data_IF_196988631728
#
_entry.id   IF_196988631728
#
_cell.length_a   1.000
_cell.length_b   1.000
_cell.length_c   1.000
_cell.angle_alpha   90.00
_cell.angle_beta   90.00
_cell.angle_gamma   90.00
#
_symmetry.space_group_name_H-M   'P 1'
#
loop_
_entity.id
_entity.type
_entity.pdbx_description
1 polymer ?
#
# COMPACT_ATOMS: atom_id res chain seq x y z
N UNK A 1 16.28 -10.33 3.79
CA UNK A 1 16.47 -9.66 2.55
C UNK A 1 17.21 -8.34 2.43
N UNK A 2 18.13 -8.11 1.63
CA UNK A 2 18.74 -7.23 1.47
C UNK A 2 18.08 -6.46 -0.06
N UNK A 3 18.21 -5.42 -0.32
CA UNK A 3 17.46 -4.33 -0.99
C UNK A 3 18.44 -3.64 -1.84
N UNK A 4 18.23 -4.15 -3.37
CA UNK A 4 19.49 -3.40 -4.10
C UNK A 4 18.42 -2.21 -5.05
N UNK A 5 19.13 -0.90 -5.29
CA UNK A 5 18.21 -0.11 -6.29
C UNK A 5 19.51 1.30 -6.46
N UNK A 6 18.79 2.12 -7.37
CA UNK A 6 19.76 3.40 -7.42
C UNK A 6 19.63 4.63 -6.27
N UNK A 7 17.99 4.36 -5.86
CA UNK A 7 18.18 5.24 -4.92
C UNK A 7 16.55 5.11 -4.30
N UNK A 8 16.31 5.85 -2.91
CA UNK A 8 15.18 4.86 -1.76
C UNK A 8 14.16 6.42 -1.64
N UNK A 9 13.21 6.01 -1.22
CA UNK A 9 12.25 7.00 -0.60
C UNK A 9 11.13 6.31 0.42
N UNK A 10 11.25 7.08 1.42
CA UNK A 10 10.62 6.06 2.56
C UNK A 10 9.89 7.89 3.60
N UNK A 11 8.61 7.96 3.19
CA UNK A 11 7.50 9.04 3.34
C UNK A 11 8.46 10.44 2.72
N UNK A 12 8.44 11.58 3.33
CA UNK A 12 8.94 12.72 3.08
C UNK A 12 10.59 12.18 2.81
N UNK A 13 11.53 11.53 3.52
CA UNK A 13 12.96 11.00 3.28
C UNK A 13 13.24 10.25 1.67
N UNK A 14 14.16 10.91 1.12
CA UNK A 14 14.93 10.29 -0.44
C UNK A 14 16.07 10.49 0.25
N UNK A 15 17.11 9.20 -0.41
CA UNK A 15 18.02 9.09 -0.12
C UNK A 15 18.95 9.78 -0.64
N UNK A 16 19.20 10.37 -1.87
CA UNK A 16 19.98 11.01 -2.58
C UNK A 16 20.39 12.89 -2.30
N UNK A 17 19.14 13.26 -1.18
CA UNK A 17 19.23 13.94 -0.73
C UNK A 17 19.79 14.02 0.43
N UNK A 18 20.59 13.48 0.43
CA UNK A 18 21.41 13.17 1.68
C UNK A 18 22.93 13.07 1.34
N UNK A 19 23.05 12.50 -0.15
CA UNK A 19 24.09 12.90 -0.49
C UNK A 19 24.68 11.34 -0.90
N UNK A 20 23.35 9.76 -0.40
CA UNK A 20 23.89 8.86 -0.04
C UNK A 20 23.21 7.61 -1.48
N UNK A 21 23.40 6.88 -1.44
CA UNK A 21 22.86 5.57 -2.49
C UNK A 21 22.78 4.66 -1.64
N UNK A 22 22.06 3.13 -2.17
CA UNK A 22 22.27 1.94 -1.89
C UNK A 22 23.29 1.50 -2.19
N UNK A 23 24.04 0.49 -1.28
CA UNK A 23 25.12 -0.40 -1.51
C UNK A 23 24.57 -1.76 -0.27
N UNK A 24 25.70 -2.63 -0.79
CA UNK A 24 25.38 -4.25 -0.17
C UNK A 24 26.85 -4.08 0.13
N UNK A 25 27.56 -5.04 1.27
CA UNK A 25 28.82 -5.07 1.69
C UNK A 25 28.55 -6.59 2.05
N UNK A 26 27.89 -7.48 2.12
CA UNK A 26 27.81 -8.86 1.75
C UNK A 26 27.48 -9.61 0.38
N UNK A 27 28.61 -9.08 -0.56
CA UNK A 27 28.49 -10.00 -1.42
C UNK A 27 28.72 -11.71 -1.83
N UNK A 28 27.89 -11.94 -2.13
CA UNK A 28 28.06 -13.84 -1.80
C UNK A 28 27.64 -14.28 -3.30
N UNK A 29 27.69 -13.56 -4.03
CA UNK A 29 26.86 -14.19 -5.48
C UNK A 29 25.73 -14.92 -5.12
N UNK A 30 25.03 -15.52 -4.34
CA UNK A 30 23.35 -16.20 -3.81
C UNK A 30 22.83 -15.65 -2.71
N UNK A 31 21.94 -14.93 -2.75
CA UNK A 31 21.09 -15.40 -2.09
C UNK A 31 20.09 -15.89 -1.80
N UNK A 32 19.58 -16.49 -0.75
CA UNK A 32 18.55 -17.14 -0.87
C UNK A 32 17.39 -16.19 0.44
N UNK A 33 16.59 -15.09 -0.65
CA UNK A 33 15.52 -14.61 0.04
C UNK A 33 14.00 -14.99 0.18
N UNK A 34 13.73 -14.59 1.60
CA UNK A 34 12.33 -15.75 2.24
C UNK A 34 11.09 -14.13 1.27
N UNK A 35 10.77 -14.64 0.59
CA UNK A 35 10.27 -13.17 -0.39
C UNK A 35 8.45 -13.26 0.65
N UNK A 36 8.54 -13.35 1.73
CA UNK A 36 7.24 -12.94 2.73
C UNK A 36 6.06 -13.57 2.41
N UNK A 37 5.80 -14.60 1.25
CA UNK A 37 4.84 -15.01 0.76
C UNK A 37 4.86 -16.67 1.63
N UNK A 38 5.29 -16.70 2.66
CA UNK A 38 4.72 -17.70 3.04
C UNK A 38 3.25 -18.24 3.74
N UNK A 39 2.57 -19.13 3.06
CA UNK A 39 1.29 -19.53 3.45
C UNK A 39 0.97 -20.43 4.42
N UNK A 40 0.22 -20.69 5.47
CA UNK A 40 -0.22 -21.51 6.37
C UNK A 40 -1.57 -22.24 6.12
N UNK A 41 -1.83 -23.04 6.20
CA UNK A 41 -2.91 -23.79 6.11
C UNK A 41 -3.99 -23.57 7.38
N UNK A 42 -5.55 -23.51 6.78
CA UNK A 42 -6.17 -23.15 7.98
C UNK A 42 -6.89 -23.91 8.32
N UNK A 43 -6.75 -25.36 8.93
CA UNK A 43 -7.69 -26.48 9.24
C UNK A 43 -8.16 -26.92 10.78
N UNK A 44 -8.81 -27.26 10.53
CA UNK A 44 -10.31 -27.90 11.76
C UNK A 44 -10.42 -29.26 11.45
N UNK A 45 -10.39 -29.53 12.73
CA UNK A 45 -10.76 -31.46 13.05
C UNK A 45 -11.90 -30.98 13.94
N UNK A 46 -13.29 -31.66 12.76
CA UNK A 46 -14.28 -31.72 13.62
C UNK A 46 -14.43 -33.34 14.01
N UNK A 47 -14.71 -33.19 15.48
CA UNK A 47 -15.37 -34.55 16.13
C UNK A 47 -13.75 -35.66 16.28
N UNK A 48 -13.72 -36.75 15.80
CA UNK A 48 -13.42 -37.66 16.05
C UNK A 48 -13.01 -38.08 14.53
N UNK A 49 -13.00 -37.28 12.88
CA UNK A 49 -12.53 -37.02 11.96
C UNK A 49 -10.90 -37.38 12.25
N UNK A 50 -10.55 -38.22 11.27
CA UNK A 50 -8.88 -38.04 11.15
C UNK A 50 -8.38 -36.93 9.87
N UNK A 51 -9.41 -37.18 9.14
CA UNK A 51 -9.35 -35.78 8.23
C UNK A 51 -9.75 -34.24 8.56
N UNK A 52 -9.10 -33.64 8.45
CA UNK A 52 -9.33 -32.03 9.38
C UNK A 52 -10.12 -31.44 7.74
N UNK A 53 -11.05 -30.45 8.05
CA UNK A 53 -11.64 -29.40 7.40
C UNK A 53 -10.76 -28.36 6.86
N UNK A 54 -10.25 -28.22 5.89
CA UNK A 54 -9.76 -26.96 4.70
C UNK A 54 -10.71 -25.93 5.02
N UNK A 55 -10.43 -24.47 5.90
CA UNK A 55 -11.43 -23.41 5.57
C UNK A 55 -10.48 -22.29 5.08
N UNK A 56 -8.92 -22.56 4.34
CA UNK A 56 -8.52 -21.69 3.87
C UNK A 56 -6.48 -21.45 3.82
N UNK A 57 -6.43 -20.61 3.41
CA UNK A 57 -4.95 -20.17 3.68
C UNK A 57 -4.90 -18.48 3.80
N UNK A 58 -3.72 -18.50 5.15
CA UNK A 58 -3.28 -17.17 5.44
C UNK A 58 -1.91 -17.06 4.92
N UNK A 59 -1.69 -15.50 4.89
CA UNK A 59 -0.40 -15.07 4.91
C UNK A 59 -0.21 -14.99 6.46
N UNK A 60 1.72 -15.74 6.74
CA UNK A 60 1.62 -15.92 8.07
C UNK A 60 3.22 -14.99 8.48
N UNK A 61 4.13 -14.77 7.17
CA UNK A 61 5.05 -13.86 7.33
C UNK A 61 4.88 -12.04 6.42
N UNK A 62 5.51 -11.81 6.91
CA UNK A 62 5.36 -10.05 6.36
C UNK A 62 7.34 -9.66 6.02
N UNK A 63 7.16 -8.79 4.76
CA UNK A 63 8.46 -8.73 3.82
C UNK A 63 9.26 -7.96 5.54
N UNK A 64 10.58 -8.30 5.38
CA UNK A 64 11.48 -7.82 6.17
C UNK A 64 13.10 -7.23 5.59
N UNK A 65 12.44 -5.96 4.53
CA UNK A 65 13.74 -5.45 3.74
C UNK A 65 14.62 -4.83 5.17
N UNK A 66 16.23 -4.97 4.64
CA UNK A 66 17.45 -4.87 5.23
C UNK A 66 17.95 -4.18 4.10
N UNK A 67 17.82 -2.52 4.35
CA UNK A 67 18.58 -1.74 3.48
C UNK A 67 19.63 -0.93 3.63
N UNK A 68 20.71 -1.09 3.06
CA UNK A 68 22.08 -0.56 3.31
C UNK A 68 22.52 0.35 2.68
N UNK A 69 22.90 1.60 3.42
CA UNK A 69 23.31 2.63 2.18
C UNK A 69 24.66 3.72 2.49
N UNK A 70 25.60 4.04 2.16
CA UNK A 70 26.43 4.68 2.00
C UNK A 70 26.51 6.12 1.38
N UNK A 71 27.68 6.42 1.75
CA UNK A 71 27.85 7.79 1.14
C UNK A 71 28.03 7.76 -0.70
N UNK A 72 27.30 8.36 -1.62
CA UNK A 72 27.53 8.55 -2.99
C UNK A 72 29.28 8.45 -3.62
N UNK A 73 29.99 7.26 -3.72
CA UNK A 73 31.10 7.67 -4.69
C UNK A 73 31.59 8.21 -5.79
N UNK A 74 30.19 8.77 -6.45
CA UNK A 74 30.17 9.90 -7.63
C UNK A 74 30.36 11.44 -6.59
N UNK A 75 30.06 11.34 -5.36
CA UNK A 75 30.34 12.81 -4.93
C UNK A 75 31.31 13.14 -3.72
N UNK A 76 31.99 11.63 -3.23
CA UNK A 76 32.69 11.60 -2.19
C UNK A 76 34.24 10.66 -2.39
N UNK A 77 35.12 10.78 -2.11
CA UNK A 77 36.30 9.99 -2.42
C UNK A 77 37.25 10.23 -0.74
N UNK A 78 37.85 8.68 -0.94
CA UNK A 78 39.11 8.78 0.48
C UNK A 78 38.11 8.44 1.81
N UNK A 79 38.92 9.50 2.74
CA UNK A 79 38.38 9.09 3.92
C UNK A 79 36.87 10.30 4.06
N UNK A 80 36.80 11.10 3.14
CA UNK A 80 35.50 11.65 2.79
C UNK A 80 34.00 10.81 3.01
N UNK A 81 34.25 9.64 2.23
CA UNK A 81 33.28 8.46 2.23
C UNK A 81 32.68 7.83 3.16
N UNK A 82 33.48 7.98 4.18
CA UNK A 82 33.10 7.97 5.76
C UNK A 82 32.03 8.63 6.37
N UNK A 83 31.34 8.42 7.08
CA UNK A 83 30.13 9.17 7.42
C UNK A 83 30.76 10.05 9.23
N UNK A 84 30.78 11.42 9.28
CA UNK A 84 31.35 12.00 10.79
C UNK A 84 29.78 11.60 11.65
N UNK A 85 30.50 11.84 13.08
CA UNK A 85 29.69 11.79 13.98
C UNK A 85 28.48 12.73 13.53
N UNK A 86 28.46 13.77 13.40
CA UNK A 86 27.56 14.88 13.04
C UNK A 86 26.15 14.26 11.72
N UNK A 87 26.82 13.98 10.88
CA UNK A 87 26.27 13.23 9.59
C UNK A 87 25.22 11.78 10.42
N UNK A 88 25.82 11.03 10.57
CA UNK A 88 25.12 10.07 11.46
C UNK A 88 24.26 10.14 12.09
N UNK A 89 24.58 11.63 13.45
CA UNK A 89 23.53 12.04 14.16
C UNK A 89 22.19 12.55 13.17
N UNK A 90 22.87 13.04 12.31
CA UNK A 90 21.63 13.76 11.29
C UNK A 90 20.13 12.81 10.67
N UNK A 91 21.13 11.55 10.40
CA UNK A 91 20.88 10.47 9.03
C UNK A 91 19.78 9.91 10.77
N UNK A 92 20.32 9.54 12.24
CA UNK A 92 19.41 8.99 12.62
C UNK A 92 18.75 9.61 13.33
N UNK A 93 18.71 11.04 13.44
CA UNK A 93 17.76 11.87 13.95
C UNK A 93 16.35 12.05 13.03
N UNK A 94 16.51 11.53 11.38
CA UNK A 94 15.63 11.60 10.75
C UNK A 94 15.08 10.26 10.77
N UNK A 95 15.64 9.63 10.83
CA UNK A 95 14.90 7.95 10.56
C UNK A 95 14.55 7.65 11.72
N UNK A 96 14.74 7.94 12.98
CA UNK A 96 14.05 7.95 13.91
C UNK A 96 12.77 9.16 15.04
N UNK A 97 13.29 9.86 13.77
CA UNK A 97 11.80 10.49 13.71
C UNK A 97 10.51 9.82 13.00
N UNK A 98 10.73 9.16 12.35
CA UNK A 98 9.74 8.66 11.72
C UNK A 98 8.72 7.31 12.25
N UNK A 99 7.75 7.93 12.55
CA UNK A 99 7.01 6.77 12.90
C UNK A 99 5.27 6.26 12.35
N UNK A 100 5.88 5.18 13.03
CA UNK A 100 4.07 4.02 12.20
C UNK A 100 5.10 3.43 10.82
N UNK A 101 3.90 3.19 10.20
CA UNK A 101 3.99 2.84 8.49
C UNK A 101 4.13 3.43 7.60
N UNK A 102 5.23 4.19 6.38
CA UNK A 102 5.32 4.84 5.64
C UNK A 102 5.58 4.13 4.60
N UNK A 103 5.27 5.02 3.39
CA UNK A 103 5.44 4.53 1.95
C UNK A 103 7.05 4.79 1.63
N UNK A 104 7.13 3.49 1.41
CA UNK A 104 8.21 2.95 1.45
C UNK A 104 9.01 3.01 -0.45
N UNK A 105 9.28 3.26 -1.34
CA UNK A 105 9.70 2.58 -2.68
C UNK A 105 11.46 2.56 -3.22
N UNK A 106 12.02 1.77 -3.46
CA UNK A 106 12.53 1.51 -4.11
C UNK A 106 12.60 2.02 -5.59
N UNK A 107 14.15 2.43 -6.12
CA UNK A 107 14.04 3.53 -7.31
C UNK A 107 15.39 2.35 -7.99
N UNK A 108 15.01 1.32 -8.89
CA UNK A 108 15.61 0.96 -10.29
C UNK A 108 15.30 1.53 -11.04
N UNK A 109 16.51 1.29 -12.39
CA UNK A 109 16.47 2.31 -13.20
C UNK A 109 15.41 1.53 -14.59
N UNK A 110 15.59 0.18 -14.19
CA UNK A 110 15.15 -1.16 -14.97
C UNK A 110 13.15 -1.28 -14.80
N UNK A 111 13.12 -0.83 -13.55
CA UNK A 111 11.69 -0.95 -12.92
C UNK A 111 10.76 -0.26 -13.87
N UNK A 112 9.61 -1.04 -14.61
CA UNK A 112 8.96 -0.76 -15.31
C UNK A 112 7.11 -0.76 -14.37
N UNK A 113 6.74 -1.32 -13.60
CA UNK A 113 6.14 -1.00 -12.77
C UNK A 113 6.77 -0.19 -11.17
N UNK A 114 5.77 0.72 -10.99
CA UNK A 114 5.86 1.28 -9.52
C UNK A 114 5.43 1.20 -8.23
N UNK A 115 6.12 0.28 -7.81
CA UNK A 115 5.72 -0.52 -6.65
C UNK A 115 6.05 -0.07 -5.41
N UNK A 116 5.26 0.29 -4.45
CA UNK A 116 5.26 0.45 -3.34
C UNK A 116 5.43 -0.48 -1.92
N UNK A 117 6.19 -0.12 -0.91
CA UNK A 117 5.78 -0.86 0.19
C UNK A 117 5.58 -0.16 1.31
N UNK A 118 4.74 -0.73 2.35
CA UNK A 118 4.05 0.24 3.21
C UNK A 118 4.82 -0.32 4.61
N UNK A 119 6.30 0.49 4.65
CA UNK A 119 7.02 -0.05 5.97
C UNK A 119 7.28 0.71 6.81
N UNK A 120 7.98 0.41 7.85
CA UNK A 120 8.42 1.07 8.87
C UNK A 120 9.68 0.66 9.50
N UNK A 121 10.31 1.54 10.27
CA UNK A 121 11.69 1.28 10.62
C UNK A 121 11.65 0.65 12.40
N UNK A 122 12.52 -0.54 12.15
CA UNK A 122 12.71 -1.40 13.02
C UNK A 122 14.01 -0.88 14.24
N UNK A 123 15.01 -0.74 13.39
CA UNK A 123 16.63 -0.46 14.03
C UNK A 123 16.95 -0.14 12.86
N UNK A 124 18.19 0.99 13.44
CA UNK A 124 18.93 1.32 12.53
C UNK A 124 20.47 1.04 12.95
N UNK A 125 21.32 0.63 12.53
CA UNK A 125 22.85 0.27 12.92
C UNK A 125 23.73 0.93 11.88
N UNK A 126 25.10 0.76 12.13
CA UNK A 126 25.86 1.02 11.69
C UNK A 126 27.32 0.31 10.77
N UNK A 127 27.69 -0.14 9.91
CA UNK A 127 28.91 -0.79 9.25
C UNK A 127 29.81 0.10 9.96
N UNK A 128 30.77 -0.37 10.24
CA UNK A 128 32.28 0.18 10.47
C UNK A 128 33.46 -0.17 9.81
N UNK A 129 34.39 0.29 9.38
CA UNK A 129 35.66 -0.23 8.38
C UNK A 129 36.37 0.56 9.30
N UNK A 130 37.75 -0.28 9.94
CA UNK A 130 38.51 0.28 10.50
C UNK A 130 38.04 1.21 11.54
N UNK A 131 37.24 0.97 12.23
CA UNK A 131 36.82 2.12 13.44
C UNK A 131 36.07 2.96 12.27
N UNK A 132 35.83 3.67 11.39
CA UNK A 132 34.90 5.03 10.88
C UNK A 132 33.73 3.93 10.38
N UNK A 133 32.78 5.03 10.57
CA UNK A 133 31.42 4.37 9.53
C UNK A 133 31.15 4.66 8.73
N UNK A 134 31.36 3.81 7.75
CA UNK A 134 31.01 3.24 6.30
C UNK A 134 29.86 3.20 5.60
N UNK A 135 28.96 3.05 6.12
CA UNK A 135 27.45 2.87 5.71
C UNK A 135 26.19 2.96 7.15
N UNK A 136 25.28 2.84 6.82
CA UNK A 136 23.91 2.66 7.97
C UNK A 136 23.08 1.67 7.21
N UNK A 137 22.62 0.49 7.97
CA UNK A 137 21.59 -0.42 7.80
C UNK A 137 20.47 -0.38 8.13
N UNK A 138 19.49 0.25 7.66
CA UNK A 138 17.93 -0.20 8.41
C UNK A 138 17.36 -1.59 8.41
N UNK A 139 16.94 -1.57 9.13
CA UNK A 139 16.62 -3.03 9.70
C UNK A 139 14.59 -2.65 9.46
N UNK A 140 14.22 -3.06 8.49
CA UNK A 140 12.46 -2.59 8.60
C UNK A 140 11.94 -3.29 8.43
N UNK A 141 10.35 -3.70 8.81
CA UNK A 141 9.26 -4.35 8.42
C UNK A 141 8.05 -4.20 7.54
N UNK A 142 7.53 -4.57 6.60
CA UNK A 142 6.41 -4.41 5.77
C UNK A 142 5.05 -4.48 6.92
N UNK A 143 3.99 -3.89 6.23
CA UNK A 143 2.72 -4.15 7.29
C UNK A 143 1.93 -5.55 6.35
N UNK A 144 2.80 -5.94 5.32
CA UNK A 144 1.80 -6.88 4.50
C UNK A 144 3.15 -7.72 3.36
N UNK A 145 2.68 -8.76 2.81
CA UNK A 145 3.52 -9.63 2.26
C UNK A 145 3.65 -9.54 0.74
N UNK A 146 2.55 -8.31 0.53
CA UNK A 146 2.90 -7.68 -0.78
C UNK A 146 3.45 -6.50 -0.75
N UNK A 147 4.02 -5.79 -2.17
CA UNK A 147 4.05 -4.96 -2.59
C UNK A 147 2.51 -3.98 -3.24
N UNK A 148 2.38 -2.55 -3.60
CA UNK A 148 1.08 -2.05 -3.66
C UNK A 148 1.71 -1.39 -4.95
N UNK A 149 0.35 -1.10 -5.39
CA UNK A 149 0.72 -0.57 -7.28
C UNK A 149 0.70 1.35 -6.94
N UNK A 150 1.30 1.99 -7.50
CA UNK A 150 0.93 3.51 -7.66
C UNK A 150 -0.38 3.81 -7.53
N UNK A 151 -1.22 4.96 -6.95
CA UNK A 151 -2.73 5.19 -6.74
C UNK A 151 -3.35 5.82 -7.86
N UNK A 152 -4.45 4.82 -8.24
CA UNK A 152 -5.12 4.83 -9.40
C UNK A 152 -6.21 5.74 -8.65
N UNK A 153 -6.44 6.58 -9.92
CA UNK A 153 -7.75 7.69 -9.62
C UNK A 153 -7.96 7.01 -11.16
N UNK A 154 -9.55 7.33 -10.65
CA UNK A 154 -10.90 6.64 -12.22
C UNK A 154 -11.84 7.55 -12.01
N UNK A 155 -12.34 8.66 -13.19
CA UNK A 155 -12.97 9.65 -12.83
C UNK A 155 -14.02 9.46 -13.37
N UNK A 156 -15.00 9.16 -12.99
CA UNK A 156 -16.43 8.19 -14.28
C UNK A 156 -17.87 9.16 -13.69
N UNK A 157 -18.11 9.59 -15.53
CA UNK A 157 -19.45 10.00 -15.27
C UNK A 157 -20.77 9.18 -15.72
N UNK A 158 -21.55 8.39 -14.45
CA UNK A 158 -22.39 7.77 -14.73
C UNK A 158 -23.96 8.42 -14.72
N UNK A 159 -24.28 7.54 -16.37
CA UNK A 159 -25.78 7.85 -16.70
C UNK A 159 -26.76 6.89 -15.55
N UNK A 160 -28.09 7.97 -15.07
CA UNK A 160 -28.79 6.81 -14.14
C UNK A 160 -29.02 5.35 -14.81
N UNK A 161 -28.45 4.32 -14.25
CA UNK A 161 -28.88 2.60 -14.25
C UNK A 161 -28.24 2.79 -15.71
N UNK A 162 -27.46 2.55 -16.08
CA UNK A 162 -26.10 2.86 -17.07
C UNK A 162 -25.01 1.62 -16.18
N UNK A 163 -24.61 1.01 -16.60
CA UNK A 163 -23.51 0.19 -15.60
C UNK A 163 -22.17 0.65 -16.94
N UNK A 164 -20.94 0.84 -15.92
CA UNK A 164 -19.64 0.69 -16.31
C UNK A 164 -18.59 -0.13 -15.83
N UNK A 165 -17.56 -0.56 -16.51
CA UNK A 165 -16.50 -1.24 -15.90
C UNK A 165 -15.69 -0.92 -15.93
N UNK A 166 -15.27 -1.24 -14.47
CA UNK A 166 -14.23 -1.15 -13.80
C UNK A 166 -13.36 -1.99 -13.59
N UNK A 167 -12.00 -1.89 -14.08
CA UNK A 167 -11.06 -3.22 -13.74
C UNK A 167 -10.14 -3.25 -12.89
N UNK A 168 -9.86 -4.06 -12.05
CA UNK A 168 -8.73 -3.87 -11.11
C UNK A 168 -7.71 -4.96 -11.25
N UNK A 169 -6.96 -4.45 -11.42
CA UNK A 169 -5.44 -5.41 -12.08
C UNK A 169 -4.71 -5.84 -10.70
N UNK A 170 -4.83 -6.50 -9.61
CA UNK A 170 -4.76 -7.03 -8.59
C UNK A 170 -4.22 -8.29 -8.67
N UNK A 171 -3.05 -8.91 -7.83
CA UNK A 171 -2.17 -10.07 -7.22
C UNK A 171 -3.08 -10.54 -6.61
N UNK A 172 -3.81 -10.27 -5.46
CA UNK A 172 -4.32 -10.90 -4.88
C UNK A 172 -6.14 -11.04 -5.44
N UNK A 173 -5.86 -12.69 -5.26
CA UNK A 173 -7.36 -12.46 -6.29
C UNK A 173 -8.49 -13.60 -5.37
N UNK A 174 -7.86 -12.95 -3.69
CA UNK A 174 -9.21 -13.82 -2.66
C UNK A 174 -9.96 -12.77 -1.97
N UNK A 175 -8.99 -11.34 -1.99
CA UNK A 175 -9.43 -10.75 -1.39
C UNK A 175 -10.16 -9.50 -2.13
N UNK A 176 -11.18 -8.75 -1.10
CA UNK A 176 -11.65 -7.50 -2.22
C UNK A 176 -10.92 -6.14 -1.85
N UNK A 177 -10.59 -5.42 -2.82
CA UNK A 177 -10.32 -3.77 -3.22
C UNK A 177 -11.04 -2.84 -2.56
N UNK A 178 -11.05 -2.53 -1.49
CA UNK A 178 -11.60 -1.12 -0.31
C UNK A 178 -11.29 0.02 -0.59
N UNK A 179 -11.88 0.58 -2.11
CA UNK A 179 -11.60 2.09 -2.22
C UNK A 179 -11.91 3.60 -1.50
N UNK A 180 -11.61 4.25 -1.98
CA UNK A 180 -12.18 5.65 -1.62
C UNK A 180 -12.65 6.31 -2.67
N UNK A 181 -14.18 6.18 -2.45
CA UNK A 181 -14.83 6.58 -3.18
C UNK A 181 -15.73 7.93 -2.86
N UNK A 182 -15.62 8.74 -4.20
CA UNK A 182 -16.05 9.86 -3.97
C UNK A 182 -16.97 10.44 -4.77
N UNK A 183 -18.66 10.87 -4.51
CA UNK A 183 -19.26 10.98 -5.03
C UNK A 183 -19.87 12.55 -5.36
N UNK A 184 -20.11 12.73 -6.28
CA UNK A 184 -21.32 13.94 -6.52
C UNK A 184 -22.50 13.35 -6.87
N UNK A 185 -23.53 13.49 -6.12
CA UNK A 185 -24.78 13.53 -6.67
C UNK A 185 -25.11 14.67 -7.74
N UNK A 186 -26.25 14.42 -8.97
CA UNK A 186 -26.32 15.29 -9.51
C UNK A 186 -27.71 15.52 -9.30
N UNK A 187 -28.91 14.62 -8.93
CA UNK A 187 -29.98 15.25 -8.39
C UNK A 187 -30.21 14.50 -7.03
N UNK A 188 -31.31 15.17 -6.43
CA UNK A 188 -31.59 14.55 -4.88
C UNK A 188 -32.56 13.28 -4.91
N UNK A 189 -31.99 12.51 -3.93
CA UNK A 189 -33.16 11.24 -3.74
C UNK A 189 -32.28 10.62 -3.24
N UNK A 190 -32.67 8.78 -2.71
CA UNK A 190 -31.72 7.82 -2.36
C UNK A 190 -30.32 7.86 -3.37
N UNK A 191 -29.37 7.61 -3.18
CA UNK A 191 -28.38 7.13 -4.20
C UNK A 191 -27.91 5.97 -3.96
N UNK A 192 -28.11 4.86 -4.90
CA UNK A 192 -27.68 3.61 -4.63
C UNK A 192 -26.97 2.83 -5.59
N UNK A 193 -25.68 2.12 -5.57
CA UNK A 193 -24.59 1.93 -5.88
C UNK A 193 -24.91 0.45 -6.07
N UNK A 194 -24.55 -0.08 -7.44
CA UNK A 194 -24.55 -1.72 -7.09
C UNK A 194 -23.63 -1.73 -8.16
N UNK A 195 -22.24 -2.75 -7.14
CA UNK A 195 -21.96 -3.92 -8.26
C UNK A 195 -22.56 -4.81 -8.80
N UNK A 196 -22.71 -5.10 -9.68
CA UNK A 196 -23.20 -6.10 -10.56
C UNK A 196 -23.12 -7.42 -10.33
N UNK A 197 -21.44 -7.40 -10.72
CA UNK A 197 -20.79 -8.65 -10.78
C UNK A 197 -20.89 -9.37 -9.26
N UNK A 198 -21.23 -8.67 -7.97
CA UNK A 198 -21.10 -9.79 -7.12
C UNK A 198 -23.08 -9.26 -6.31
N UNK A 199 -23.56 -8.70 -6.73
CA UNK A 199 -24.80 -7.89 -6.51
C UNK A 199 -24.33 -7.10 -4.98
N UNK A 200 -23.70 -6.94 -5.00
CA UNK A 200 -23.31 -5.77 -3.91
C UNK A 200 -23.96 -4.38 -3.61
N UNK A 201 -24.73 -3.95 -2.81
CA UNK A 201 -25.61 -2.60 -3.18
C UNK A 201 -24.86 -1.89 -1.45
N UNK A 202 -24.41 -0.22 -1.98
CA UNK A 202 -24.07 0.26 -1.73
C UNK A 202 -25.30 1.21 -1.54
N UNK A 203 -25.91 1.29 -0.29
CA UNK A 203 -26.98 2.80 -0.54
C UNK A 203 -26.93 3.98 0.49
N UNK A 204 -27.36 5.27 0.01
CA UNK A 204 -27.77 6.37 1.22
C UNK A 204 -28.79 7.11 0.83
N UNK A 205 -29.70 6.89 1.78
CA UNK A 205 -30.38 7.68 1.67
C UNK A 205 -30.35 9.41 2.09
N UNK A 206 -31.60 10.25 1.55
CA UNK A 206 -31.43 11.88 1.83
C UNK A 206 -30.47 12.45 1.11
N UNK A 207 -29.85 11.99 0.12
CA UNK A 207 -28.93 12.38 -0.58
C UNK A 207 -29.35 13.96 -1.83
N UNK A 208 -28.53 15.30 -1.11
CA UNK A 208 -29.42 16.38 -2.11
C UNK A 208 -28.39 16.58 -3.40
N UNK A 209 -28.91 17.52 -4.40
CA UNK A 209 -28.20 17.67 -5.65
C UNK A 209 -27.01 18.70 -5.38
N UNK A 210 -25.89 17.96 -6.15
CA UNK A 210 -24.36 18.52 -5.74
C UNK A 210 -24.10 18.34 -4.33
N UNK A 211 -24.84 17.34 -3.51
CA UNK A 211 -23.84 16.99 -2.88
C UNK A 211 -22.45 15.80 -2.85
N UNK A 212 -21.77 15.84 -2.70
CA UNK A 212 -20.32 15.38 -2.61
C UNK A 212 -20.30 14.42 -1.03
N UNK A 213 -20.03 13.02 -1.74
CA UNK A 213 -20.08 12.39 -0.40
C UNK A 213 -18.96 11.30 -0.48
N UNK A 214 -17.65 11.33 0.35
CA UNK A 214 -17.03 10.38 0.39
C UNK A 214 -16.91 9.45 1.20
N UNK A 215 -16.72 7.85 0.30
CA UNK A 215 -16.91 6.66 1.23
C UNK A 215 -15.20 5.99 1.65
N UNK A 216 -14.48 6.18 2.32
CA UNK A 216 -13.37 5.38 2.87
C UNK A 216 -13.24 3.77 3.13
N UNK A 217 -13.85 3.65 2.27
CA UNK A 217 -14.10 1.84 2.44
C UNK A 217 -13.50 0.57 3.44
N UNK A 218 -11.87 1.25 3.28
CA UNK A 218 -10.94 0.62 4.07
C UNK A 218 -11.00 1.08 5.27
N UNK A 219 -11.06 2.25 5.15
CA UNK A 219 -11.27 2.44 7.33
C UNK A 219 -12.95 2.74 8.20
N UNK A 220 -13.72 2.49 7.00
CA UNK A 220 -15.50 2.48 7.39
C UNK A 220 -15.58 4.40 7.90
N UNK A 221 -15.47 4.87 6.92
CA UNK A 221 -15.49 6.84 7.25
C UNK A 221 -16.47 6.89 6.15
N UNK A 222 -17.45 7.67 6.19
CA UNK A 222 -18.45 8.48 5.44
C UNK A 222 -18.56 9.94 5.55
N UNK A 223 -18.20 10.89 5.05
CA UNK A 223 -18.28 12.32 4.77
C UNK A 223 -19.28 12.70 4.00
N UNK A 224 -19.86 13.41 4.41
CA UNK A 224 -20.50 14.49 2.93
C UNK A 224 -19.92 16.46 3.06
N UNK A 225 -20.40 16.97 2.03
CA UNK A 225 -19.72 18.06 1.75
C UNK A 225 -20.63 18.97 2.24
N UNK A 226 -22.02 18.69 2.96
CA UNK A 226 -22.86 19.55 3.66
C UNK A 226 -23.60 18.89 4.83
N UNK A 227 -23.99 19.25 5.63
CA UNK A 227 -24.61 19.19 7.07
C UNK A 227 -25.56 17.74 6.50
N UNK A 228 -25.27 17.12 7.08
CA UNK A 228 -26.34 15.39 6.64
C UNK A 228 -26.41 15.16 8.07
N UNK A 229 -27.23 15.63 8.58
CA UNK A 229 -27.72 15.21 10.66
C UNK A 229 -27.82 14.02 11.09
N UNK A 230 -27.91 13.15 9.86
CA UNK A 230 -28.07 11.55 10.23
C UNK A 230 -27.20 10.47 9.32
N UNK A 231 -26.19 11.03 8.37
CA UNK A 231 -25.51 10.64 7.46
C UNK A 231 -25.64 8.80 7.80
N UNK A 232 -25.00 8.91 8.68
CA UNK A 232 -24.90 7.02 9.46
C UNK A 232 -26.20 6.36 9.59
N UNK A 233 -27.24 7.30 9.80
CA UNK A 233 -28.53 6.59 9.82
C UNK A 233 -29.17 6.26 8.32
N UNK A 234 -28.82 7.30 7.26
CA UNK A 234 -28.95 7.20 6.25
C UNK A 234 -28.19 6.27 5.10
N UNK A 235 -27.34 5.90 5.89
CA UNK A 235 -26.15 5.05 5.09
C UNK A 235 -26.29 3.34 5.33
N UNK A 236 -26.82 2.43 4.32
CA UNK A 236 -27.01 1.14 4.87
C UNK A 236 -25.64 0.47 5.36
N UNK A 237 -24.71 0.72 6.02
CA UNK A 237 -23.21 0.26 5.77
C UNK A 237 -22.77 -0.90 5.25
N UNK A 238 -22.85 -0.84 3.62
CA UNK A 238 -22.25 -1.72 2.75
C UNK A 238 -21.30 -0.56 2.49
N UNK A 239 -20.21 -1.23 2.76
CA UNK A 239 -18.91 -0.55 2.09
C UNK A 239 -18.90 -0.79 0.97
N UNK A 240 -18.27 0.08 -0.38
CA UNK A 240 -18.12 -0.16 -1.51
C UNK A 240 -16.37 -1.22 -1.14
N UNK A 241 -17.03 -1.69 -2.32
CA UNK A 241 -15.86 -2.81 -2.82
C UNK A 241 -15.71 -3.55 -4.26
N UNK A 242 -14.76 -3.47 -4.11
CA UNK A 242 -13.97 -4.17 -5.98
C UNK A 242 -13.60 -5.71 -5.61
N UNK A 243 -14.04 -6.15 -6.43
CA UNK A 243 -13.33 -7.91 -6.65
C UNK A 243 -12.30 -7.86 -7.71
N UNK A 244 -11.26 -8.69 -7.53
CA UNK A 244 -10.32 -8.84 -8.50
C UNK A 244 -10.83 -8.84 -10.16
N UNK A 245 -9.95 -8.39 -10.79
CA UNK A 245 -10.43 -8.70 -12.30
C UNK A 245 -11.86 -7.68 -12.48
N UNK A 246 -12.31 -7.70 -13.01
CA UNK A 246 -13.57 -6.97 -13.76
C UNK A 246 -14.66 -6.74 -13.16
N UNK A 247 -15.17 -5.52 -12.56
CA UNK A 247 -16.16 -5.46 -11.91
C UNK A 247 -17.17 -4.12 -12.42
N UNK A 248 -18.58 -4.40 -12.98
CA UNK A 248 -19.56 -4.06 -13.36
C UNK A 248 -20.40 -2.60 -12.50
N UNK A 249 -20.31 -1.80 -12.52
CA UNK A 249 -20.62 -0.83 -11.43
C UNK A 249 -21.98 0.00 -11.89
N UNK A 250 -22.82 0.42 -11.03
CA UNK A 250 -24.34 0.93 -11.69
C UNK A 250 -24.83 1.62 -10.44
N UNK A 251 -25.58 2.65 -10.80
CA UNK A 251 -25.69 3.78 -9.66
C UNK A 251 -26.98 4.19 -10.59
N UNK A 252 -28.09 4.41 -9.82
CA UNK A 252 -29.09 4.62 -9.69
C UNK A 252 -29.90 6.07 -10.92
N UNK A 253 -28.55 6.88 -10.17
CA UNK A 253 -28.96 8.72 -11.11
C UNK A 253 -27.39 8.87 -11.43
N UNK A 254 -27.60 10.01 -12.31
CA UNK A 254 -26.33 10.51 -13.05
C UNK A 254 -25.52 11.00 -11.84
N UNK A 255 -24.48 10.90 -12.00
CA UNK A 255 -23.30 11.39 -10.78
C UNK A 255 -21.94 10.97 -11.28
N UNK A 256 -21.04 11.80 -11.17
CA UNK A 256 -19.67 11.98 -11.33
C UNK A 256 -19.42 11.05 -9.93
N UNK A 257 -18.30 10.54 -10.39
CA UNK A 257 -17.65 8.92 -9.24
C UNK A 257 -16.44 9.23 -9.42
N UNK A 258 -15.45 9.22 -8.59
CA UNK A 258 -14.28 8.95 -8.55
C UNK A 258 -13.68 8.06 -7.43
N UNK A 259 -13.28 6.62 -8.34
CA UNK A 259 -12.34 5.63 -7.07
C UNK A 259 -11.26 6.10 -7.19
N UNK A 260 -10.57 5.83 -6.43
CA UNK A 260 -9.02 6.08 -5.44
C UNK A 260 -8.81 4.92 -4.18
N UNK A 261 -7.98 4.20 -5.45
CA UNK A 261 -7.17 2.73 -4.52
C UNK A 261 -5.59 2.40 -5.36
N UNK A 262 -5.25 1.54 -3.93
CA UNK A 262 -4.03 1.07 -4.81
C UNK A 262 -4.12 -0.66 -4.86
N UNK A 263 -3.46 -1.42 -5.42
CA UNK A 263 -3.81 -2.94 -5.34
C UNK A 263 -2.65 -3.67 -5.43
N UNK A 264 -2.99 -4.93 -4.24
CA UNK A 264 -1.67 -5.88 -4.17
C UNK A 264 -1.07 -6.66 -4.94
N UNK A 265 0.34 -6.01 -4.85
CA UNK A 265 1.45 -6.89 -6.19
C UNK A 265 2.16 -7.51 -5.06
N UNK A 266 2.58 -9.12 -5.95
CA UNK A 266 3.23 -9.93 -5.66
C UNK A 266 4.62 -9.50 -6.26
N UNK A 267 5.30 -9.03 -5.11
CA UNK A 267 6.84 -8.71 -5.97
C UNK A 267 7.96 -8.87 -5.09
N UNK A 268 9.29 -9.42 -5.65
CA UNK A 268 10.10 -9.57 -5.26
C UNK A 268 11.11 -7.98 -4.86
N UNK A 269 11.25 -7.69 -3.87
CA UNK A 269 11.90 -6.33 -3.38
C UNK A 269 13.43 -6.70 -4.29
N UNK A 270 13.61 -6.55 -4.89
CA UNK A 270 15.29 -6.53 -5.86
C UNK A 270 16.25 -6.08 -5.49
#
# INVERSE_FOLDING_TARGET
MEVFGSDLILGEFRLSDYGMVLASFEYTGVSDDNLGMMRSTIEEYLGDSPIPVYLGDKYTDKLRPQITFVKDPKMYSGNAMYLSEKECRNVFRTMTGIHGYQWLKVINDDDEDDIWFRAKINDVNVKRVNGKVAGIILMMECDSCFGWSSETNIELSFTANTPIRIHSNTDDLHNYICPVVTIKARTSGNLIITNITDNWITEIKNVRANEVITIDSKNEIISSSISHDLLLNDFNLNWMRLLPDENEIKINQNAYVTFTYRVPRKVVLL
#
